data_IF_699214862211
#
_entry.id   IF_699214862211
#
_cell.length_a   1.000
_cell.length_b   1.000
_cell.length_c   1.000
_cell.angle_alpha   90.00
_cell.angle_beta   90.00
_cell.angle_gamma   90.00
#
_symmetry.space_group_name_H-M   'P 1'
#
loop_
_entity.id
_entity.type
_entity.pdbx_description
1 polymer ?
#
# COMPACT_ATOMS: atom_id res chain seq x y z
N UNK A 1 -38.09 -30.54 20.02
CA UNK A 1 -37.71 -29.81 19.14
C UNK A 1 -38.08 -30.74 17.81
N UNK A 2 -39.29 -30.93 16.98
CA UNK A 2 -39.54 -32.05 16.31
C UNK A 2 -38.30 -32.22 15.10
N UNK A 3 -38.86 -33.75 14.64
CA UNK A 3 -37.75 -34.08 13.18
C UNK A 3 -37.86 -33.00 12.24
N UNK A 4 -38.97 -32.07 12.05
CA UNK A 4 -39.36 -31.15 10.87
C UNK A 4 -38.16 -30.22 11.10
N UNK A 5 -38.51 -29.45 13.05
CA UNK A 5 -37.08 -28.48 13.02
C UNK A 5 -35.93 -29.00 12.95
N UNK A 6 -35.14 -30.14 13.13
CA UNK A 6 -33.65 -30.48 13.01
C UNK A 6 -33.80 -30.59 11.24
N UNK A 7 -34.66 -31.03 10.18
CA UNK A 7 -34.77 -30.97 8.94
C UNK A 7 -34.24 -29.36 8.32
N UNK A 8 -35.42 -29.08 8.76
CA UNK A 8 -35.14 -27.37 8.34
C UNK A 8 -33.58 -26.50 8.86
N UNK A 9 -33.06 -27.03 10.24
CA UNK A 9 -32.10 -26.29 10.40
C UNK A 9 -30.64 -27.23 9.75
N UNK A 10 -30.77 -28.18 9.24
CA UNK A 10 -29.66 -28.96 8.91
C UNK A 10 -30.15 -28.34 7.35
N UNK A 11 -31.07 -28.13 6.50
CA UNK A 11 -30.84 -27.35 5.42
C UNK A 11 -30.85 -25.98 5.34
N UNK A 12 -31.13 -25.34 6.38
CA UNK A 12 -30.50 -23.83 6.31
C UNK A 12 -29.44 -23.63 6.65
N UNK A 13 -27.99 -24.87 7.58
CA UNK A 13 -27.13 -25.06 7.79
C UNK A 13 -26.45 -25.10 6.47
N UNK A 14 -26.66 -26.42 5.70
CA UNK A 14 -26.43 -26.70 4.13
C UNK A 14 -26.28 -25.53 3.40
N UNK A 15 -27.34 -24.41 3.21
CA UNK A 15 -27.41 -23.69 2.50
C UNK A 15 -26.70 -22.03 2.92
N UNK A 16 -26.27 -22.33 4.07
CA UNK A 16 -25.41 -20.94 4.61
C UNK A 16 -23.89 -21.49 4.07
N UNK A 17 -23.22 -22.71 4.16
CA UNK A 17 -22.50 -23.34 3.87
C UNK A 17 -22.16 -23.24 2.68
N UNK A 18 -23.11 -23.16 1.37
CA UNK A 18 -22.82 -22.63 -0.09
C UNK A 18 -22.80 -21.34 -0.36
N UNK A 19 -23.93 -20.53 0.54
CA UNK A 19 -23.67 -19.46 0.43
C UNK A 19 -22.01 -18.62 0.62
N UNK A 20 -21.60 -18.89 1.78
CA UNK A 20 -20.52 -18.76 2.14
C UNK A 20 -19.03 -18.47 0.91
N UNK A 21 -18.74 -19.94 0.49
CA UNK A 21 -18.48 -20.82 -0.17
C UNK A 21 -18.22 -19.41 -1.39
N UNK A 22 -19.53 -19.65 -2.07
CA UNK A 22 -19.97 -18.60 -3.47
C UNK A 22 -19.47 -17.26 -3.10
N UNK A 23 -19.73 -16.81 -1.85
CA UNK A 23 -19.49 -14.86 -1.44
C UNK A 23 -18.19 -14.82 -1.45
N UNK A 24 -17.48 -16.06 -1.20
CA UNK A 24 -15.28 -15.84 -0.90
C UNK A 24 -15.43 -16.05 -2.13
N UNK A 25 -15.61 -16.82 -3.61
CA UNK A 25 -15.00 -17.06 -4.43
C UNK A 25 -15.13 -16.09 -5.24
N UNK A 26 -16.03 -15.21 -4.86
CA UNK A 26 -17.16 -13.97 -5.92
C UNK A 26 -15.48 -13.04 -5.06
N UNK A 27 -15.98 -13.03 -4.03
CA UNK A 27 -15.10 -11.81 -3.39
C UNK A 27 -13.01 -12.13 -4.17
N UNK A 28 -12.91 -13.10 -3.81
CA UNK A 28 -11.69 -13.70 -4.35
C UNK A 28 -11.56 -13.30 -5.95
N UNK A 29 -12.06 -13.58 -6.66
CA UNK A 29 -12.11 -13.10 -8.40
C UNK A 29 -12.33 -11.83 -8.48
N UNK A 30 -12.91 -10.81 -7.92
CA UNK A 30 -12.91 -9.21 -7.86
C UNK A 30 -11.85 -8.48 -7.05
N UNK A 31 -11.49 -8.95 -6.45
CA UNK A 31 -10.16 -8.77 -5.52
C UNK A 31 -8.78 -8.77 -6.61
N UNK A 32 -8.91 -7.85 -7.73
CA UNK A 32 -7.64 -7.55 -8.42
C UNK A 32 -6.65 -7.27 -7.17
N UNK A 33 -5.81 -8.23 -6.78
CA UNK A 33 -5.08 -8.25 -5.52
C UNK A 33 -3.30 -7.64 -6.41
N UNK A 34 -3.49 -6.69 -7.04
CA UNK A 34 -2.42 -5.56 -7.58
C UNK A 34 -1.69 -5.54 -6.60
N UNK A 35 -0.64 -6.44 -6.22
CA UNK A 35 0.96 -6.35 -5.93
C UNK A 35 0.78 -5.19 -5.78
N UNK A 36 1.25 -4.28 -5.09
CA UNK A 36 1.83 -2.85 -5.14
C UNK A 36 3.49 -3.50 -4.98
N UNK A 37 3.87 -3.02 -6.20
CA UNK A 37 5.51 -2.85 -6.39
C UNK A 37 5.98 -1.69 -6.08
N UNK A 38 7.03 -1.50 -5.59
CA UNK A 38 7.84 -0.51 -5.25
C UNK A 38 8.53 -0.89 -6.20
N UNK A 39 9.37 -1.59 -7.22
CA UNK A 39 10.26 -1.21 -7.87
C UNK A 39 9.82 -0.50 -8.84
N UNK A 40 11.05 0.14 -9.42
CA UNK A 40 10.90 1.03 -9.94
C UNK A 40 10.82 0.42 -11.42
N UNK A 41 9.96 0.76 -12.76
CA UNK A 41 10.14 0.15 -13.78
C UNK A 41 11.14 0.25 -14.39
N UNK A 42 11.52 -0.65 -15.38
CA UNK A 42 12.81 -0.49 -15.99
C UNK A 42 12.81 0.37 -16.65
N UNK A 43 14.34 1.52 -17.03
CA UNK A 43 14.06 2.80 -17.70
C UNK A 43 13.36 3.75 -16.69
N UNK A 44 13.25 3.70 -15.41
CA UNK A 44 12.97 4.83 -14.49
C UNK A 44 14.11 4.94 -13.67
N UNK A 45 15.36 4.00 -12.99
CA UNK A 45 15.96 3.90 -11.97
C UNK A 45 16.97 5.22 -12.49
N UNK A 46 16.60 5.76 -11.79
CA UNK A 46 18.06 7.38 -12.41
C UNK A 46 17.01 8.62 -12.94
N UNK A 47 15.82 8.79 -12.68
CA UNK A 47 15.29 9.99 -13.68
C UNK A 47 15.09 10.66 -12.51
N UNK A 48 14.85 10.31 -10.86
CA UNK A 48 15.38 11.08 -9.69
C UNK A 48 16.67 11.42 -10.07
N UNK A 49 17.52 12.45 -9.44
CA UNK A 49 18.42 12.54 -9.42
C UNK A 49 18.44 12.11 -7.92
N UNK A 50 19.34 11.14 -7.43
CA UNK A 50 19.41 10.87 -5.78
C UNK A 50 19.25 11.97 -5.13
N UNK A 51 18.49 11.96 -4.29
CA UNK A 51 18.20 12.43 -2.75
C UNK A 51 18.87 11.91 -1.81
N UNK A 52 19.38 12.75 -1.06
CA UNK A 52 20.02 12.51 0.31
C UNK A 52 19.25 11.55 1.44
N UNK A 53 18.96 10.90 1.47
CA UNK A 53 18.27 9.69 2.31
C UNK A 53 17.97 10.48 3.83
N UNK A 54 16.68 11.16 3.65
CA UNK A 54 16.16 12.02 4.82
C UNK A 54 16.32 11.25 6.44
N UNK A 55 17.56 11.05 6.53
CA UNK A 55 17.89 10.80 8.05
C UNK A 55 17.20 11.93 9.60
N UNK A 56 16.16 11.26 9.22
CA UNK A 56 15.17 12.92 9.91
C UNK A 56 14.24 11.99 10.42
N UNK A 57 13.28 12.39 12.18
CA UNK A 57 12.56 12.58 12.84
C UNK A 57 11.48 13.67 12.44
N UNK A 58 9.86 13.07 12.12
CA UNK A 58 8.84 13.98 11.48
C UNK A 58 9.18 15.29 11.77
N UNK A 59 9.01 16.27 10.84
CA UNK A 59 9.19 18.17 11.33
C UNK A 59 10.53 18.76 10.97
N UNK A 60 11.25 18.08 10.74
CA UNK A 60 12.67 18.58 10.40
C UNK A 60 12.56 19.28 9.00
N UNK A 61 13.53 20.40 9.09
CA UNK A 61 13.91 20.74 7.52
C UNK A 61 14.69 20.64 6.31
N UNK A 62 14.27 20.34 5.54
CA UNK A 62 15.44 19.54 4.52
C UNK A 62 16.56 20.65 4.14
N UNK A 63 17.86 19.99 4.32
CA UNK A 63 18.93 20.58 3.80
C UNK A 63 18.93 20.54 2.48
N UNK A 64 19.08 21.36 1.54
CA UNK A 64 19.01 21.55 -0.05
C UNK A 64 20.39 22.21 0.24
N UNK A 65 21.84 21.25 0.26
CA UNK A 65 23.38 20.90 -0.52
C UNK A 65 22.43 21.67 -2.26
N UNK A 66 22.73 22.58 -2.25
CA UNK A 66 22.53 23.05 -4.10
C UNK A 66 22.34 24.43 -4.23
N UNK A 67 23.00 25.40 -3.00
CA UNK A 67 22.73 27.03 -3.80
C UNK A 67 24.01 27.12 -4.08
N UNK A 68 24.44 27.72 -5.16
CA UNK A 68 25.57 28.58 -5.64
C UNK A 68 26.28 29.63 -4.54
N UNK A 69 26.88 28.92 -3.25
CA UNK A 69 27.94 29.32 -2.31
C UNK A 69 28.51 30.86 -3.13
N UNK A 70 28.45 31.65 -3.84
CA UNK A 70 28.72 32.76 -4.03
C UNK A 70 28.15 34.53 -3.85
N UNK A 71 28.26 34.95 -2.11
CA UNK A 71 28.21 35.66 -1.80
C UNK A 71 28.46 35.60 -0.14
N UNK A 72 29.33 35.72 0.49
CA UNK A 72 29.87 37.46 0.41
C UNK A 72 30.96 36.74 1.33
N UNK A 73 31.97 37.78 1.20
CA UNK A 73 33.22 37.86 2.35
C UNK A 73 34.83 37.77 1.95
N UNK A 74 34.88 38.17 0.67
CA UNK A 74 35.82 38.93 0.09
C UNK A 74 35.65 40.27 0.04
N UNK A 75 35.54 40.98 0.85
CA UNK A 75 35.57 42.69 0.95
C UNK A 75 35.14 43.38 2.33
N UNK A 76 36.54 43.19 3.23
CA UNK A 76 37.45 44.62 3.50
C UNK A 76 38.54 44.40 3.85
N UNK A 77 39.11 45.91 4.04
CA UNK A 77 41.33 45.77 3.94
C UNK A 77 41.99 45.51 5.07
#
# INVERSE_FOLDING_TARGET
>A
MDPNDRVALALSAVALAIAIVVASTVTLERVNTRTASNDAPPGTVGLARPHPPLDRAPGEPIQTSGAPSNASHQQRP
#
